data_IF_607143661665
#
_entry.id   IF_607143661665
#
_cell.length_a   1.000
_cell.length_b   1.000
_cell.length_c   1.000
_cell.angle_alpha   90.00
_cell.angle_beta   90.00
_cell.angle_gamma   90.00
#
_symmetry.space_group_name_H-M   'P 1'
#
loop_
_entity.id
_entity.type
_entity.pdbx_description
1 polymer ?
#
# COMPACT_ATOMS: atom_id res chain seq x y z
N UNK A 1 20.97 3.68 -30.22
CA UNK A 1 21.40 4.03 -32.36
C UNK A 1 22.20 4.78 -32.22
N UNK A 2 23.10 3.99 -32.86
CA UNK A 2 24.36 5.07 -32.50
C UNK A 2 24.44 5.96 -34.80
N UNK A 3 23.95 7.09 -34.17
CA UNK A 3 24.29 7.95 -35.54
C UNK A 3 25.48 8.86 -35.56
N UNK A 4 26.38 8.84 -36.33
CA UNK A 4 27.68 9.69 -36.68
C UNK A 4 27.16 10.71 -37.95
N UNK A 5 27.58 12.11 -37.31
CA UNK A 5 27.21 13.33 -38.18
C UNK A 5 28.60 13.91 -37.72
N UNK A 6 29.57 14.02 -38.97
CA UNK A 6 30.48 15.07 -38.83
C UNK A 6 31.82 14.85 -37.78
N UNK A 7 31.92 13.44 -37.25
CA UNK A 7 32.85 13.24 -36.39
C UNK A 7 32.68 13.44 -34.86
N UNK A 8 31.49 12.90 -34.79
CA UNK A 8 30.97 13.57 -33.13
C UNK A 8 29.84 12.28 -33.12
N UNK A 9 30.26 11.43 -32.26
CA UNK A 9 29.64 9.89 -31.93
C UNK A 9 28.14 10.57 -30.77
N UNK A 10 27.15 10.44 -31.14
CA UNK A 10 25.95 10.80 -30.13
C UNK A 10 25.68 9.58 -29.98
N UNK A 11 25.94 8.65 -28.87
CA UNK A 11 25.13 8.09 -28.09
C UNK A 11 23.94 8.49 -27.09
N UNK A 12 22.69 8.34 -28.23
CA UNK A 12 21.39 8.05 -27.43
C UNK A 12 21.24 7.41 -26.46
N UNK A 13 21.79 7.77 -25.25
CA UNK A 13 21.33 6.58 -24.53
C UNK A 13 19.65 6.55 -24.18
N UNK A 14 19.34 5.40 -24.37
CA UNK A 14 17.65 5.53 -24.40
C UNK A 14 16.64 5.74 -23.19
N UNK A 15 16.43 6.20 -23.09
CA UNK A 15 15.31 6.37 -21.41
C UNK A 15 14.42 5.73 -20.93
N UNK A 16 14.97 5.29 -19.96
CA UNK A 16 14.51 4.06 -18.92
C UNK A 16 13.36 4.80 -18.62
N UNK A 17 12.32 4.48 -18.73
CA UNK A 17 10.85 5.38 -18.64
C UNK A 17 9.89 4.12 -18.05
N UNK A 18 10.14 2.80 -17.79
CA UNK A 18 9.24 1.64 -17.25
C UNK A 18 9.78 1.18 -15.82
N UNK A 19 9.17 0.90 -14.91
CA UNK A 19 8.98 0.42 -13.87
C UNK A 19 8.10 -0.71 -13.81
N UNK A 20 8.74 -1.75 -12.93
CA UNK A 20 7.89 -2.79 -12.61
C UNK A 20 7.80 -2.32 -10.89
N UNK A 21 6.02 -2.07 -10.72
CA UNK A 21 5.37 -2.36 -9.27
C UNK A 21 5.07 -3.72 -8.94
N UNK A 22 5.55 -3.78 -7.97
CA UNK A 22 5.20 -5.37 -7.25
C UNK A 22 4.90 -4.69 -5.73
N UNK A 23 3.03 -5.33 -5.54
CA UNK A 23 2.79 -5.55 -3.95
C UNK A 23 2.56 -6.97 -2.95
N UNK A 24 3.06 -6.54 -2.47
CA UNK A 24 3.11 -8.05 -1.37
C UNK A 24 2.33 -8.26 -0.83
N UNK A 25 1.15 -8.92 -1.09
CA UNK A 25 -0.09 -9.55 -0.33
C UNK A 25 0.20 -10.19 1.18
N UNK A 26 -0.86 -10.49 1.72
CA UNK A 26 -0.53 -11.84 2.58
C UNK A 26 -0.98 -12.91 2.22
N UNK A 27 -0.94 -13.39 0.93
CA UNK A 27 -1.69 -14.54 0.16
C UNK A 27 -1.02 -14.91 -1.14
N UNK A 28 -0.35 -13.42 -1.81
CA UNK A 28 -0.69 -13.34 -3.34
C UNK A 28 0.59 -12.30 -3.48
N UNK A 29 1.36 -12.15 -4.38
CA UNK A 29 2.09 -11.05 -5.25
C UNK A 29 0.97 -10.75 -5.83
N UNK A 30 1.28 -8.96 -6.65
CA UNK A 30 0.65 -8.83 -7.35
C UNK A 30 1.64 -7.98 -8.32
N UNK A 31 2.10 -7.92 -9.30
CA UNK A 31 2.98 -7.00 -10.16
C UNK A 31 2.56 -6.96 -11.26
N UNK A 32 3.14 -5.93 -11.82
CA UNK A 32 2.86 -4.95 -13.88
C UNK A 32 3.84 -3.94 -13.75
N UNK A 33 3.81 -3.43 -14.92
CA UNK A 33 4.80 -2.75 -15.64
C UNK A 33 4.11 -1.42 -15.49
N UNK A 34 4.73 -0.18 -15.47
CA UNK A 34 4.33 1.01 -15.15
C UNK A 34 5.49 1.62 -16.11
N UNK A 35 4.45 2.56 -17.13
CA UNK A 35 5.07 3.99 -17.28
C UNK A 35 5.18 5.30 -16.36
N UNK A 36 6.68 5.31 -16.10
CA UNK A 36 6.73 6.24 -15.15
C UNK A 36 6.21 7.47 -16.00
N UNK A 37 6.61 7.71 -17.10
CA UNK A 37 6.02 9.21 -17.21
C UNK A 37 4.61 9.56 -17.56
N UNK A 38 3.86 8.72 -18.04
CA UNK A 38 2.26 8.96 -18.05
C UNK A 38 1.28 8.08 -16.31
N UNK A 39 2.59 7.76 -15.91
CA UNK A 39 1.39 7.28 -14.42
C UNK A 39 0.73 6.34 -14.79
N UNK A 40 0.88 5.27 -15.75
CA UNK A 40 -0.41 4.42 -16.21
C UNK A 40 0.07 3.05 -16.10
N UNK A 41 -0.47 1.98 -16.08
CA UNK A 41 -0.52 0.58 -15.62
C UNK A 41 -0.13 0.02 -17.06
N UNK A 42 0.21 -0.27 -17.69
CA UNK A 42 0.50 -1.37 -18.71
C UNK A 42 0.07 -2.57 -18.71
N UNK A 43 -1.39 -2.69 -18.39
CA UNK A 43 -2.19 -3.63 -17.78
C UNK A 43 -1.88 -5.48 -18.51
N UNK A 44 -1.69 -5.67 -19.90
CA UNK A 44 -1.32 -6.72 -20.24
C UNK A 44 0.04 -7.79 -19.68
N UNK A 45 0.25 -6.25 -19.10
CA UNK A 45 2.14 -6.96 -17.85
C UNK A 45 1.16 -7.13 -16.75
N UNK A 46 0.17 -7.29 -16.61
CA UNK A 46 -0.23 -7.73 -14.58
C UNK A 46 -0.50 -8.88 -14.83
N UNK A 47 0.10 -9.18 -13.37
CA UNK A 47 0.57 -10.92 -13.09
C UNK A 47 -0.08 -11.24 -11.55
N UNK A 48 -0.87 -11.47 -11.39
CA UNK A 48 -1.03 -12.11 -10.27
C UNK A 48 -0.67 -13.58 -9.51
N UNK A 49 0.33 -13.90 -8.50
CA UNK A 49 0.35 -15.22 -8.08
C UNK A 49 -0.20 -15.46 -6.66
N UNK A 50 -0.69 -16.89 -6.37
CA UNK A 50 -0.91 -17.33 -4.89
C UNK A 50 1.08 -17.57 -4.06
N UNK A 51 0.41 -16.84 -3.03
CA UNK A 51 1.44 -17.10 -2.19
C UNK A 51 1.28 -17.79 -0.80
N UNK A 52 2.02 -19.10 -0.52
CA UNK A 52 1.85 -19.90 0.67
C UNK A 52 2.85 -18.76 1.58
N UNK A 53 2.83 -17.86 2.94
CA UNK A 53 3.26 -17.24 3.58
C UNK A 53 3.81 -17.79 4.49
N UNK A 54 3.99 -19.20 4.81
CA UNK A 54 4.24 -20.10 5.65
C UNK A 54 5.43 -20.75 4.91
N UNK A 55 5.40 -20.75 3.93
CA UNK A 55 6.12 -21.66 3.43
C UNK A 55 7.79 -21.25 3.38
N UNK A 56 8.73 -22.29 2.74
CA UNK A 56 10.31 -22.02 3.15
C UNK A 56 10.54 -20.30 2.39
N UNK A 57 11.63 -20.16 2.91
CA UNK A 57 12.27 -19.04 2.11
C UNK A 57 12.48 -18.71 0.40
N UNK A 58 13.04 -20.01 0.41
CA UNK A 58 13.41 -20.01 -1.14
C UNK A 58 11.95 -20.07 -2.07
N UNK A 59 10.76 -21.01 -1.22
CA UNK A 59 9.62 -21.35 -2.12
C UNK A 59 9.01 -19.94 -1.96
N UNK A 60 8.94 -18.85 -1.44
CA UNK A 60 7.97 -17.30 -1.36
C UNK A 60 8.91 -16.90 -2.57
N UNK A 61 10.28 -16.75 -2.15
CA UNK A 61 11.39 -16.03 -3.37
C UNK A 61 10.78 -16.43 -4.94
N UNK A 62 10.64 -17.44 -4.89
CA UNK A 62 10.98 -17.98 -5.90
C UNK A 62 9.17 -17.75 -6.92
N UNK A 63 7.95 -17.42 -5.88
CA UNK A 63 6.94 -17.42 -6.48
C UNK A 63 7.17 -15.68 -6.72
N UNK A 64 7.49 -15.24 -6.14
CA UNK A 64 8.05 -13.58 -6.49
C UNK A 64 8.33 -13.72 -7.78
N UNK A 65 10.10 -14.12 -7.96
CA UNK A 65 10.56 -13.99 -9.06
C UNK A 65 9.97 -14.13 -10.07
N UNK A 66 9.34 -15.45 -10.03
CA UNK A 66 8.02 -15.90 -11.35
C UNK A 66 6.89 -14.66 -11.46
N UNK A 67 7.09 -13.94 -10.35
CA UNK A 67 5.32 -13.23 -11.27
C UNK A 67 6.02 -11.66 -11.60
N UNK A 68 7.74 -11.26 -11.20
CA UNK A 68 8.38 -10.29 -11.82
C UNK A 68 9.08 -10.68 -13.03
N UNK A 69 9.45 -11.63 -13.12
CA UNK A 69 9.48 -12.65 -14.78
C UNK A 69 8.54 -12.50 -15.47
N UNK A 70 7.77 -12.89 -15.19
CA UNK A 70 6.46 -12.65 -16.27
C UNK A 70 6.05 -11.06 -16.94
N UNK A 71 6.08 -10.72 -15.79
CA UNK A 71 5.75 -8.99 -16.09
C UNK A 71 7.00 -8.13 -16.87
N UNK A 72 8.39 -9.00 -16.53
CA UNK A 72 9.60 -7.92 -17.32
C UNK A 72 9.52 -8.78 -18.82
N UNK A 73 9.52 -10.21 -19.61
CA UNK A 73 9.45 -10.64 -20.14
C UNK A 73 8.29 -10.01 -21.63
N UNK A 74 7.61 -8.87 -20.85
CA UNK A 74 6.44 -8.59 -21.62
C UNK A 74 6.67 -6.97 -21.90
N UNK A 75 7.99 -6.28 -21.87
CA UNK A 75 8.78 -4.84 -21.90
C UNK A 75 9.87 -5.05 -22.35
N UNK A 76 10.72 -4.11 -23.42
CA UNK A 76 11.63 -3.95 -23.43
C UNK A 76 12.49 -3.76 -22.04
N UNK A 77 13.74 -4.92 -22.21
CA UNK A 77 14.58 -4.61 -21.18
C UNK A 77 15.41 -3.07 -21.22
N UNK A 78 15.71 -2.36 -22.77
CA UNK A 78 16.49 -1.61 -22.35
C UNK A 78 15.61 0.00 -21.92
N UNK A 79 14.28 -0.55 -21.79
CA UNK A 79 13.08 0.95 -20.74
C UNK A 79 13.03 0.35 -19.55
N UNK A 80 13.38 -0.48 -19.19
CA UNK A 80 13.47 -1.25 -17.41
C UNK A 80 14.14 -0.44 -16.77
N UNK A 81 13.67 0.72 -15.69
CA UNK A 81 14.50 0.92 -14.75
C UNK A 81 14.33 0.37 -13.43
N UNK A 82 14.06 -0.59 -13.28
CA UNK A 82 14.09 -1.24 -12.16
C UNK A 82 12.27 -1.95 -11.49
N UNK A 83 12.55 -2.73 -10.38
CA UNK A 83 11.35 -2.86 -9.63
C UNK A 83 11.36 -2.26 -8.41
N UNK A 84 10.09 -1.48 -7.84
CA UNK A 84 9.85 -1.16 -6.70
C UNK A 84 8.72 -2.37 -6.05
N UNK A 85 8.72 -2.18 -4.61
CA UNK A 85 8.04 -2.95 -4.11
C UNK A 85 7.63 -2.49 -2.64
N UNK A 86 5.90 -2.45 -3.01
CA UNK A 86 4.89 -2.04 -1.36
C UNK A 86 5.53 -3.83 -0.75
N UNK A 87 5.92 -3.12 0.70
CA UNK A 87 5.97 -4.68 1.32
C UNK A 87 5.98 -4.19 2.79
N UNK A 88 4.86 -4.89 3.63
CA UNK A 88 4.86 -4.87 4.85
C UNK A 88 6.21 -5.30 5.23
N UNK A 89 5.72 -4.39 6.58
CA UNK A 89 6.60 -4.22 7.66
C UNK A 89 6.35 -5.75 8.67
N UNK A 90 7.48 -5.64 10.00
CA UNK A 90 8.71 -5.06 9.70
C UNK A 90 9.38 -5.14 8.77
N UNK A 91 10.64 -4.49 8.40
CA UNK A 91 11.03 -4.07 6.85
C UNK A 91 12.46 -3.10 6.93
N UNK A 92 13.57 -3.22 6.53
CA UNK A 92 14.02 -2.37 6.53
C UNK A 92 14.21 -2.06 5.00
N UNK A 93 13.87 -0.73 4.60
CA UNK A 93 12.90 -0.63 3.71
C UNK A 93 14.76 0.22 2.71
N UNK A 94 15.60 0.38 3.44
CA UNK A 94 16.78 0.91 2.75
C UNK A 94 17.66 0.39 2.35
N UNK A 95 18.37 -1.01 3.19
CA UNK A 95 18.39 -2.63 2.73
C UNK A 95 18.00 -3.80 1.96
N UNK A 96 16.81 -3.29 2.09
CA UNK A 96 16.24 -4.30 1.96
C UNK A 96 16.16 -5.57 2.63
N UNK A 97 16.00 -5.58 4.15
CA UNK A 97 15.93 -6.35 4.97
C UNK A 97 14.78 -7.03 5.61
N UNK A 98 14.03 -8.46 5.18
CA UNK A 98 12.63 -8.19 6.13
C UNK A 98 13.02 -8.83 7.55
N UNK A 99 12.15 -8.19 8.61
CA UNK A 99 12.38 -8.12 9.61
C UNK A 99 10.72 -8.77 10.04
N UNK A 100 10.66 -9.60 9.50
CA UNK A 100 8.75 -9.63 9.59
C UNK A 100 8.83 -11.18 10.81
N UNK A 101 8.12 -10.90 12.11
CA UNK A 101 8.20 -11.95 12.89
C UNK A 101 7.14 -11.29 14.24
N UNK A 102 6.08 -13.08 14.41
CA UNK A 102 5.06 -12.64 15.49
C UNK A 102 3.85 -12.49 14.69
N UNK A 103 3.65 -12.13 13.36
CA UNK A 103 2.30 -11.79 12.88
C UNK A 103 2.00 -13.25 12.24
N UNK A 104 2.73 -14.22 11.79
CA UNK A 104 1.93 -15.09 11.37
C UNK A 104 2.00 -15.10 9.88
N UNK A 105 2.90 -14.32 9.03
CA UNK A 105 3.01 -14.41 7.77
C UNK A 105 4.74 -14.00 7.61
N UNK A 106 4.84 -14.84 6.32
CA UNK A 106 6.67 -14.72 5.80
C UNK A 106 7.48 -14.50 6.81
N UNK A 107 7.46 -15.39 8.01
CA UNK A 107 7.98 -15.36 9.21
C UNK A 107 9.83 -16.35 8.65
N UNK A 108 9.76 -16.83 8.04
CA UNK A 108 10.99 -17.48 7.21
C UNK A 108 11.72 -16.60 6.20
N UNK A 109 10.88 -15.53 6.02
CA UNK A 109 12.31 -14.53 5.41
C UNK A 109 12.60 -13.72 6.39
N UNK A 110 12.90 -13.79 7.51
CA UNK A 110 13.45 -13.15 8.67
C UNK A 110 14.52 -12.75 8.61
N UNK A 111 15.30 -11.67 8.65
CA UNK A 111 16.93 -11.57 8.31
C UNK A 111 17.52 -11.88 6.70
N UNK A 112 16.48 -12.43 6.04
CA UNK A 112 16.42 -12.41 4.53
C UNK A 112 16.83 -10.94 3.58
N UNK A 113 17.65 -10.38 3.09
CA UNK A 113 17.78 -9.82 1.82
C UNK A 113 17.41 -9.64 1.34
N UNK A 114 16.19 -9.31 0.81
CA UNK A 114 14.95 -10.16 -0.28
C UNK A 114 15.66 -8.75 -1.50
N UNK A 115 16.54 -8.13 -2.01
CA UNK A 115 17.09 -7.55 -2.62
C UNK A 115 18.35 -8.62 -3.71
N UNK A 116 19.20 -8.81 -2.62
CA UNK A 116 20.34 -10.06 -3.11
C UNK A 116 19.34 -11.68 -4.01
N UNK A 117 18.28 -11.91 -3.18
CA UNK A 117 17.62 -13.15 -3.12
C UNK A 117 16.70 -12.85 -4.48
N UNK A 118 16.21 -11.87 -4.82
CA UNK A 118 15.50 -11.96 -6.04
C UNK A 118 16.54 -11.35 -7.08
N UNK A 119 17.44 -10.96 -6.86
CA UNK A 119 18.42 -10.22 -7.95
C UNK A 119 19.56 -11.92 -8.64
N UNK A 120 19.44 -12.33 -7.43
CA UNK A 120 20.09 -14.00 -7.84
C UNK A 120 19.30 -14.98 -8.43
N UNK A 121 18.02 -14.59 -8.20
CA UNK A 121 16.67 -15.49 -8.71
C UNK A 121 16.34 -15.15 -10.41
N UNK A 122 16.71 -13.97 -10.27
CA UNK A 122 16.11 -13.13 -11.77
C UNK A 122 17.26 -12.66 -12.77
N UNK A 123 18.60 -13.18 -11.93
CA UNK A 123 19.67 -13.12 -12.84
C UNK A 123 20.14 -11.47 -13.17
N UNK A 124 19.74 -10.76 -12.13
CA UNK A 124 19.80 -9.00 -12.20
C UNK A 124 21.97 -8.80 -11.89
N UNK A 125 22.13 -8.32 -12.76
CA UNK A 125 23.64 -7.12 -12.42
C UNK A 125 23.61 -6.14 -12.36
N UNK A 126 24.57 -5.59 -11.81
CA UNK A 126 24.82 -4.23 -11.17
C UNK A 126 23.87 -3.03 -12.38
N UNK A 127 23.52 -1.98 -11.19
CA UNK A 127 22.76 -0.97 -12.21
C UNK A 127 21.10 -1.23 -12.42
N UNK A 128 20.73 -2.66 -11.96
CA UNK A 128 19.29 -2.26 -11.36
C UNK A 128 19.03 -2.14 -10.45
N UNK A 129 17.84 -1.52 -10.27
CA UNK A 129 17.50 -0.63 -8.90
C UNK A 129 15.99 -1.79 -8.64
N UNK A 130 16.41 -2.06 -7.50
CA UNK A 130 15.85 -2.46 -6.54
C UNK A 130 15.09 -1.38 -5.45
N UNK A 131 13.89 -1.45 -5.54
CA UNK A 131 13.58 -0.36 -4.28
C UNK A 131 12.03 -0.81 -3.38
N UNK A 132 11.91 -0.30 -2.29
CA UNK A 132 11.45 -0.61 -0.90
C UNK A 132 10.70 0.49 -0.40
N UNK A 133 9.43 0.09 -0.37
CA UNK A 133 7.99 0.86 0.75
C UNK A 133 7.31 0.28 1.11
N UNK A 134 6.73 1.01 2.56
CA UNK A 134 5.56 -0.11 3.47
C UNK A 134 4.60 0.58 2.59
N UNK A 135 3.61 -0.89 2.35
CA UNK A 135 2.49 -0.87 1.61
C UNK A 135 1.57 -0.20 1.73
N UNK A 136 1.06 0.25 3.13
CA UNK A 136 0.56 1.44 2.87
C UNK A 136 0.89 2.48 2.35
N UNK A 137 2.20 3.02 2.98
CA UNK A 137 2.74 3.96 2.30
C UNK A 137 2.66 4.27 0.75
N UNK A 138 3.45 3.07 0.26
CA UNK A 138 3.02 2.90 -1.58
C UNK A 138 1.54 3.29 -1.75
N UNK A 139 0.27 2.75 -0.95
CA UNK A 139 -1.24 2.81 -1.46
C UNK A 139 -0.99 4.30 -1.62
N UNK A 140 -0.72 5.45 -0.60
CA UNK A 140 -1.12 6.29 -0.60
C UNK A 140 0.21 7.31 -1.44
N UNK A 141 1.42 7.03 -1.80
CA UNK A 141 1.80 7.50 -2.75
C UNK A 141 1.22 7.28 -4.20
N UNK A 142 0.70 6.05 -4.60
CA UNK A 142 0.21 5.91 -5.60
C UNK A 142 -1.10 6.83 -6.06
N UNK A 143 -1.87 6.74 -4.92
CA UNK A 143 -3.40 7.83 -5.11
C UNK A 143 -2.65 9.15 -4.95
N UNK A 144 -1.61 9.53 -4.06
CA UNK A 144 -1.40 11.26 -4.77
C UNK A 144 -0.34 11.22 -5.83
N UNK A 145 -0.14 10.57 -6.43
CA UNK A 145 0.31 10.27 -7.94
C UNK A 145 -0.15 10.47 -8.78
N UNK A 146 -1.03 9.08 -9.24
CA UNK A 146 -2.07 9.52 -10.12
C UNK A 146 -3.98 8.83 -9.79
N UNK A 147 -4.10 8.88 -8.32
CA UNK A 147 -5.20 8.36 -7.97
C UNK A 147 -6.07 9.77 -7.94
N UNK A 148 -6.80 9.48 -6.19
CA UNK A 148 -7.97 10.05 -5.83
C UNK A 148 -7.20 11.72 -5.15
N UNK A 149 -6.28 11.62 -4.82
CA UNK A 149 -4.93 12.46 -3.97
C UNK A 149 -4.37 13.28 -5.10
N UNK A 150 -4.58 12.98 -6.40
CA UNK A 150 -3.30 13.81 -7.42
C UNK A 150 -3.25 15.21 -7.52
N UNK A 151 -4.67 15.66 -6.88
CA UNK A 151 -4.50 17.02 -6.96
C UNK A 151 -4.48 17.88 -5.61
N UNK A 152 -4.28 17.35 -4.26
CA UNK A 152 -3.89 17.58 -2.93
C UNK A 152 -3.05 17.87 -3.01
N UNK A 153 -2.64 18.43 -1.91
CA UNK A 153 -1.09 18.92 -1.12
C UNK A 153 -1.12 17.79 0.07
N UNK A 154 -2.06 17.80 0.64
CA UNK A 154 -2.13 16.88 2.17
C UNK A 154 -3.21 16.27 2.22
N UNK A 155 -2.96 14.84 1.98
CA UNK A 155 -3.83 13.70 2.39
C UNK A 155 -3.45 12.78 3.39
N UNK A 156 -4.65 11.83 3.73
CA UNK A 156 -4.62 11.31 4.49
C UNK A 156 -5.16 9.52 3.32
N UNK A 157 -4.22 8.65 3.50
CA UNK A 157 -5.06 7.71 2.93
C UNK A 157 -4.81 6.40 4.30
N UNK A 158 -6.10 5.69 4.11
CA UNK A 158 -6.31 4.67 4.89
C UNK A 158 -7.07 3.31 4.27
N UNK A 159 -6.30 2.32 4.26
CA UNK A 159 -6.82 1.10 4.00
C UNK A 159 -7.36 0.21 5.14
N UNK A 160 -8.57 0.32 4.88
CA UNK A 160 -9.57 -0.88 6.03
C UNK A 160 -9.70 -2.46 5.27
N UNK A 161 -8.40 -3.12 5.74
CA UNK A 161 -7.84 -4.70 5.08
C UNK A 161 -8.20 -5.37 6.24
N UNK A 162 -7.05 -6.32 5.38
CA UNK A 162 -6.43 -7.48 7.13
C UNK A 162 -6.16 -6.80 7.94
N UNK A 163 -5.33 -5.68 7.83
CA UNK A 163 -5.01 -4.61 8.85
C UNK A 163 -5.62 -3.17 8.72
N UNK A 164 -5.62 -2.21 9.55
CA UNK A 164 -5.40 -1.01 9.40
C UNK A 164 -4.38 0.19 9.04
N UNK A 165 -4.28 0.09 7.56
CA UNK A 165 -2.98 0.67 7.07
C UNK A 165 -3.34 2.27 6.74
N UNK A 166 -1.95 3.38 6.98
CA UNK A 166 -2.38 4.29 6.91
C UNK A 166 -1.18 5.25 6.41
N UNK A 167 -1.25 6.37 5.69
CA UNK A 167 0.06 6.63 5.48
C UNK A 167 -0.17 8.52 5.42
N UNK A 168 0.33 9.35 6.21
CA UNK A 168 0.39 10.76 5.81
C UNK A 168 1.08 11.63 4.61
N UNK A 169 0.29 12.41 3.73
CA UNK A 169 1.30 12.31 2.51
C UNK A 169 1.19 13.90 1.95
N UNK A 170 2.23 14.14 2.21
CA UNK A 170 2.52 16.27 1.76
C UNK A 170 3.20 16.26 0.42
N UNK A 171 2.90 17.13 -0.54
CA UNK A 171 3.07 16.69 -1.66
C UNK A 171 3.92 15.89 -2.19
N UNK A 172 3.38 14.57 -1.99
CA UNK A 172 3.61 12.99 -2.66
C UNK A 172 4.34 12.62 -1.56
N UNK A 173 4.81 13.07 -0.81
CA UNK A 173 6.06 12.93 -0.23
C UNK A 173 5.31 12.14 1.02
N UNK A 174 5.31 11.33 1.97
CA UNK A 174 5.20 10.31 3.02
C UNK A 174 5.59 11.27 3.63
N UNK A 175 4.93 11.67 4.65
CA UNK A 175 5.38 12.49 6.29
C UNK A 175 5.44 11.29 7.59
N UNK A 176 6.28 10.94 7.80
CA UNK A 176 6.44 10.03 9.24
C UNK A 176 7.18 10.23 10.10
N UNK A 177 7.37 11.73 10.64
CA UNK A 177 8.10 11.96 11.69
C UNK A 177 7.52 13.50 11.85
N UNK A 178 7.66 14.09 13.09
CA UNK A 178 7.13 15.92 12.65
C UNK A 178 5.96 16.28 14.09
N UNK A 179 5.42 17.35 14.45
CA UNK A 179 4.39 17.42 15.14
C UNK A 179 3.00 16.68 14.97
N UNK A 180 2.91 16.73 13.53
CA UNK A 180 1.38 17.26 12.81
C UNK A 180 1.00 15.72 12.45
N UNK A 181 1.98 14.41 12.44
CA UNK A 181 1.88 12.73 12.25
C UNK A 181 2.03 12.60 13.95
N UNK A 182 1.56 11.17 13.97
CA UNK A 182 2.10 9.97 14.74
C UNK A 182 3.52 9.80 14.41
N UNK A 183 4.31 8.78 15.29
CA UNK A 183 5.64 8.62 15.07
C UNK A 183 5.48 7.37 14.54
N UNK A 184 6.08 7.17 13.43
CA UNK A 184 5.92 6.17 11.95
C UNK A 184 5.15 6.94 11.13
N UNK A 185 4.69 7.92 11.02
CA UNK A 185 3.78 8.29 10.26
C UNK A 185 2.68 7.48 10.11
N UNK A 186 2.39 6.54 10.90
CA UNK A 186 0.63 5.65 10.96
C UNK A 186 0.04 5.72 12.05
N UNK A 187 -1.24 5.42 11.76
CA UNK A 187 -1.96 4.81 13.01
C UNK A 187 -2.34 3.87 13.71
N UNK A 188 -2.14 2.75 12.97
CA UNK A 188 -2.69 1.41 13.52
C UNK A 188 -2.35 1.00 14.76
N UNK A 189 -1.33 1.10 15.30
CA UNK A 189 -0.99 1.32 16.87
C UNK A 189 -1.25 1.82 18.02
N UNK A 190 -1.94 2.68 17.42
CA UNK A 190 -2.25 4.24 18.59
C UNK A 190 -3.23 3.21 19.12
N UNK A 191 -3.10 3.77 20.67
CA UNK A 191 -4.14 2.88 21.62
C UNK A 191 -5.28 3.77 21.53
N UNK A 192 -6.68 2.71 21.59
CA UNK A 192 -8.04 2.32 21.14
C UNK A 192 -9.04 1.91 21.81
N UNK A 193 -9.54 2.70 22.44
CA UNK A 193 -10.49 1.93 24.26
C UNK A 193 -9.49 1.16 24.51
N UNK A 194 -9.64 -0.23 24.75
CA UNK A 194 -9.01 -1.55 25.08
C UNK A 194 -8.36 -2.20 24.50
N UNK A 195 -7.81 -1.65 23.06
CA UNK A 195 -6.84 -2.38 22.16
C UNK A 195 -6.28 -0.70 21.94
N UNK A 196 -5.75 -1.40 20.56
CA UNK A 196 -5.25 -0.34 19.60
C UNK A 196 -6.21 -0.15 17.82
N UNK A 197 -5.77 0.60 17.61
CA UNK A 197 -6.54 1.53 16.58
C UNK A 197 -6.69 -0.39 15.65
N UNK A 198 -6.23 -0.87 15.13
CA UNK A 198 -5.97 -2.23 14.44
C UNK A 198 -6.66 -3.23 14.51
N UNK A 199 -7.11 -2.98 16.01
CA UNK A 199 -8.15 -4.46 16.48
C UNK A 199 -9.37 -3.66 16.62
N UNK A 200 -9.72 -2.35 16.22
CA UNK A 200 -11.01 -2.00 15.51
C UNK A 200 -11.34 -2.01 14.04
N UNK A 201 -10.44 -1.47 13.64
CA UNK A 201 -10.54 -0.88 12.30
C UNK A 201 -9.85 -1.83 10.92
N UNK A 202 -9.76 -3.28 11.28
CA UNK A 202 -9.42 -4.23 10.37
C UNK A 202 -10.64 -5.42 10.39
N UNK A 203 -10.18 -6.20 8.95
CA UNK A 203 -10.81 -7.27 9.22
C UNK A 203 -10.95 -8.76 10.04
N UNK A 204 -10.41 -8.18 10.92
CA UNK A 204 -9.96 -9.64 11.98
C UNK A 204 -10.51 -8.88 13.14
N UNK A 205 -10.75 -7.32 13.66
CA UNK A 205 -11.68 -6.51 14.65
C UNK A 205 -13.14 -6.87 14.51
N UNK A 206 -13.52 -6.26 12.82
CA UNK A 206 -14.49 -6.55 12.64
C UNK A 206 -15.42 -7.87 13.03
N UNK A 207 -14.71 -9.03 12.67
CA UNK A 207 -15.39 -10.71 12.70
C UNK A 207 -14.69 -11.30 14.13
N UNK A 208 -14.75 -10.06 15.07
CA UNK A 208 -13.77 -10.14 15.98
C UNK A 208 -15.18 -9.67 17.20
N UNK A 209 -15.53 -9.04 16.54
CA UNK A 209 -17.08 -8.39 17.65
C UNK A 209 -17.54 -9.02 17.17
N UNK A 210 -18.24 -9.35 15.56
CA UNK A 210 -19.49 -9.95 15.52
C UNK A 210 -19.68 -11.33 16.24
N UNK A 211 -18.54 -12.35 16.51
CA UNK A 211 -18.36 -13.06 17.09
C UNK A 211 -18.23 -13.42 18.53
N UNK A 212 -18.01 -12.48 19.32
CA UNK A 212 -18.29 -11.57 20.41
C UNK A 212 -19.58 -11.12 21.04
N UNK A 213 -20.51 -10.69 19.82
CA UNK A 213 -22.03 -10.55 20.09
C UNK A 213 -22.70 -11.46 19.44
N UNK A 214 -22.92 -12.13 18.69
CA UNK A 214 -23.49 -13.77 17.89
C UNK A 214 -23.09 -14.95 18.59
N UNK A 215 -21.85 -15.49 18.90
CA UNK A 215 -20.84 -16.67 19.02
C UNK A 215 -20.83 -17.61 17.64
N UNK A 216 -21.10 -16.40 16.61
CA UNK A 216 -20.78 -17.01 15.17
C UNK A 216 -19.61 -16.56 14.43
N UNK A 217 -19.15 -17.54 13.47
CA UNK A 217 -18.01 -17.30 13.16
C UNK A 217 -18.25 -16.99 11.60
N UNK A 218 -17.14 -15.97 11.10
CA UNK A 218 -17.18 -15.63 9.26
C UNK A 218 -16.08 -15.62 8.75
N UNK A 219 -15.86 -16.10 7.48
CA UNK A 219 -14.88 -15.89 6.64
C UNK A 219 -14.11 -14.78 6.45
N UNK A 220 -15.12 -13.92 6.38
CA UNK A 220 -14.81 -12.29 5.96
C UNK A 220 -15.81 -11.49 5.81
N UNK A 221 -15.50 -9.84 5.73
CA UNK A 221 -16.29 -8.75 5.60
C UNK A 221 -17.48 -8.35 4.74
N UNK A 222 -17.12 -9.39 3.40
CA UNK A 222 -18.11 -9.85 2.11
C UNK A 222 -18.89 -10.36 2.60
N UNK A 223 -19.03 -11.37 3.29
CA UNK A 223 -20.23 -12.68 3.86
C UNK A 223 -20.44 -11.47 5.25
N UNK A 224 -20.15 -11.28 5.92
CA UNK A 224 -20.78 -10.18 7.17
C UNK A 224 -21.56 -8.96 6.60
N UNK A 225 -20.72 -7.93 5.48
CA UNK A 225 -21.83 -7.21 5.03
C UNK A 225 -23.36 -8.01 4.30
N UNK A 226 -23.09 -8.98 3.65
CA UNK A 226 -24.25 -10.09 3.01
C UNK A 226 -25.32 -9.86 3.94
N UNK A 227 -25.08 -9.54 5.41
CA UNK A 227 -26.06 -10.15 6.27
C UNK A 227 -26.58 -8.98 6.72
N UNK A 228 -26.37 -7.88 6.35
CA UNK A 228 -27.09 -6.73 6.91
C UNK A 228 -28.24 -6.25 6.70
N UNK A 229 -29.04 -6.85 5.49
CA UNK A 229 -30.55 -6.50 5.16
C UNK A 229 -30.95 -7.47 6.03
N UNK A 230 -30.61 -8.61 6.97
CA UNK A 230 -31.54 -9.41 7.40
C UNK A 230 -31.09 -9.44 8.82
N UNK A 231 -29.65 -8.95 9.62
CA UNK A 231 -29.41 -9.01 11.15
C UNK A 231 -28.91 -7.70 11.42
N UNK A 232 -29.92 -7.21 12.47
CA UNK A 232 -29.80 -5.92 12.64
C UNK A 232 -28.13 -5.88 13.59
N UNK A 233 -27.61 -6.64 13.73
CA UNK A 233 -26.93 -6.70 14.02
C UNK A 233 -25.16 -6.38 14.10
N UNK A 234 -25.55 -6.72 12.65
CA UNK A 234 -24.37 -6.38 11.39
C UNK A 234 -24.58 -5.16 11.22
N UNK A 235 -26.01 -4.41 10.92
CA UNK A 235 -26.21 -3.20 10.76
C UNK A 235 -25.77 -2.23 12.10
N UNK A 236 -25.87 -2.20 13.39
CA UNK A 236 -25.72 -1.85 14.03
C UNK A 236 -23.89 -2.09 14.29
N UNK A 237 -23.09 -2.82 14.23
CA UNK A 237 -21.89 -2.94 13.99
C UNK A 237 -21.14 -2.55 13.38
N UNK A 238 -21.71 -2.28 11.91
CA UNK A 238 -21.02 -1.21 11.05
C UNK A 238 -20.99 0.55 11.25
N UNK A 239 -22.74 0.40 11.90
CA UNK A 239 -22.90 1.76 12.43
C UNK A 239 -22.25 2.39 13.19
N UNK A 240 -21.73 1.20 14.77
CA UNK A 240 -20.73 1.36 15.12
C UNK A 240 -19.30 1.86 14.85
N UNK A 241 -18.98 0.67 13.27
CA UNK A 241 -17.24 0.82 13.05
C UNK A 241 -17.73 2.42 12.31
N UNK A 242 -18.40 2.90 11.78
CA UNK A 242 -18.26 4.48 11.14
C UNK A 242 -18.01 5.84 11.98
N UNK A 243 -19.10 5.08 13.01
CA UNK A 243 -18.89 6.14 14.02
C UNK A 243 -17.78 6.68 14.87
N UNK A 244 -17.38 5.36 15.04
CA UNK A 244 -16.02 4.76 15.90
C UNK A 244 -14.53 5.68 14.89
N UNK A 245 -14.43 5.12 13.30
CA UNK A 245 -13.37 5.20 12.89
C UNK A 245 -13.56 7.06 12.69
N UNK A 246 -14.69 7.33 12.61
CA UNK A 246 -14.47 9.00 12.27
C UNK A 246 -14.35 9.79 13.49
N UNK A 247 -14.78 9.34 14.76
CA UNK A 247 -14.34 10.01 16.02
C UNK A 247 -12.91 9.81 16.32
N UNK A 248 -12.03 8.61 15.97
CA UNK A 248 -10.40 8.18 16.14
C UNK A 248 -9.31 9.12 14.92
N UNK A 249 -10.31 9.27 14.00
CA UNK A 249 -9.51 9.93 12.63
C UNK A 249 -9.85 11.44 12.41
N UNK A 250 -10.92 12.03 13.15
CA UNK A 250 -10.57 13.29 13.31
C UNK A 250 -10.06 14.69 13.83
N UNK A 251 -9.02 13.88 14.91
CA UNK A 251 -7.65 14.87 15.34
C UNK A 251 -6.65 13.94 14.27
N UNK A 252 -6.75 13.53 14.05
CA UNK A 252 -5.67 13.12 12.78
C UNK A 252 -5.77 14.45 11.75
N UNK A 253 -6.91 14.07 11.03
CA UNK A 253 -7.36 14.67 9.97
C UNK A 253 -7.07 15.87 10.21
N UNK A 254 -7.48 17.06 11.46
CA UNK A 254 -7.46 18.46 11.59
C UNK A 254 -5.69 18.79 12.10
N UNK A 255 -4.92 17.86 12.72
CA UNK A 255 -3.99 17.93 13.58
C UNK A 255 -3.07 18.12 11.68
N UNK A 256 -3.01 17.13 11.12
CA UNK A 256 -2.38 16.87 9.93
C UNK A 256 -3.05 18.15 8.90
N UNK A 257 -4.15 18.52 9.15
CA UNK A 257 -4.78 19.68 7.97
C UNK A 257 -4.81 19.05 6.96
N UNK A 258 -5.48 17.82 6.66
CA UNK A 258 -5.50 17.09 5.32
C UNK A 258 -6.91 17.34 4.73
N UNK A 259 -6.53 17.94 3.32
CA UNK A 259 -7.24 18.07 2.36
C UNK A 259 -8.35 17.19 2.30
N UNK A 260 -7.59 15.78 1.70
CA UNK A 260 -8.60 14.81 0.99
C UNK A 260 -8.17 14.02 2.00
N UNK A 261 -8.80 13.08 2.67
CA UNK A 261 -9.34 11.47 3.16
C UNK A 261 -9.00 10.21 2.09
N UNK A 262 -8.56 9.38 1.34
CA UNK A 262 -8.79 8.32 0.75
C UNK A 262 -8.80 7.34 1.59
N UNK A 263 -9.88 6.26 0.84
CA UNK A 263 -10.37 5.17 1.99
C UNK A 263 -10.47 4.25 0.94
N UNK A 264 -9.18 3.07 0.98
CA UNK A 264 -9.29 1.87 0.33
C UNK A 264 -9.32 0.32 1.24
N UNK A 265 -8.92 -0.47 0.98
CA UNK A 265 -8.98 -1.57 1.50
C UNK A 265 -10.73 -2.52 1.67
N UNK A 266 -10.56 -3.54 1.51
CA UNK A 266 -11.56 -4.68 1.26
C UNK A 266 -13.02 -4.12 2.34
N UNK A 267 -12.88 -3.70 3.24
CA UNK A 267 -14.29 -3.02 4.23
C UNK A 267 -14.76 -1.94 3.24
N UNK A 268 -13.76 -1.19 2.73
CA UNK A 268 -14.54 -0.33 1.96
C UNK A 268 -15.45 -0.76 1.01
N UNK A 269 -15.41 -1.88 0.33
CA UNK A 269 -16.72 -2.14 -0.41
C UNK A 269 -18.16 -2.38 0.54
N UNK A 270 -18.06 -2.13 1.40
CA UNK A 270 -19.01 -2.13 2.52
C UNK A 270 -19.34 -0.50 2.83
N UNK A 271 -18.98 0.64 2.26
CA UNK A 271 -19.02 1.86 2.70
C UNK A 271 -20.69 2.28 2.81
N UNK A 272 -21.31 1.59 2.14
CA UNK A 272 -23.06 1.89 2.09
C UNK A 272 -23.43 1.91 3.74
N UNK A 273 -23.00 0.81 4.06
CA UNK A 273 -23.06 0.66 5.43
C UNK A 273 -22.96 1.14 6.90
N UNK A 274 -21.68 1.98 6.36
CA UNK A 274 -20.72 2.60 7.12
C UNK A 274 -20.86 4.25 7.13
N UNK A 275 -20.31 4.26 5.79
CA UNK A 275 -20.09 5.54 5.45
C UNK A 275 -20.68 7.22 5.53
N UNK A 276 -22.18 7.11 5.89
CA UNK A 276 -22.84 8.13 5.90
C UNK A 276 -22.55 8.36 7.74
N UNK A 277 -22.66 7.48 8.78
CA UNK A 277 -22.30 7.81 9.94
C UNK A 277 -21.06 7.92 9.87
N UNK A 278 -20.05 7.61 9.61
CA UNK A 278 -18.94 7.98 9.20
C UNK A 278 -18.19 9.66 9.02
N UNK A 279 -19.11 9.87 7.90
CA UNK A 279 -19.01 11.68 7.42
C UNK A 279 -20.07 12.30 8.56
N UNK A 280 -21.01 12.02 8.75
CA UNK A 280 -21.61 12.41 10.06
C UNK A 280 -20.80 13.09 11.09
N UNK A 281 -20.23 11.75 11.72
CA UNK A 281 -18.85 11.76 12.37
C UNK A 281 -17.83 12.87 12.44
N UNK A 282 -17.29 12.49 11.34
CA UNK A 282 -16.22 13.23 10.44
C UNK A 282 -16.86 15.21 10.81
N UNK A 283 -18.09 15.60 10.07
CA UNK A 283 -18.37 16.81 10.32
C UNK A 283 -19.04 17.30 12.00
N UNK A 284 -19.49 16.68 12.83
CA UNK A 284 -19.49 16.30 13.85
C UNK A 284 -18.18 17.52 14.77
N UNK A 285 -17.48 16.49 14.36
CA UNK A 285 -15.91 16.72 15.07
C UNK A 285 -15.29 17.78 14.18
N UNK A 286 -16.32 18.59 13.39
CA UNK A 286 -15.56 19.74 12.63
C UNK A 286 -14.81 19.62 11.30
N UNK A 287 -14.51 18.37 10.74
CA UNK A 287 -13.52 18.18 9.66
C UNK A 287 -14.01 18.79 8.62
N UNK A 288 -13.12 19.22 7.78
CA UNK A 288 -13.51 20.34 6.24
C UNK A 288 -12.96 19.26 4.93
N UNK A 289 -11.63 18.31 6.07
CA UNK A 289 -11.55 17.46 4.66
C UNK A 289 -12.09 16.53 3.60
N UNK A 290 -12.31 16.74 2.13
CA UNK A 290 -13.18 15.82 1.74
C UNK A 290 -12.83 13.95 1.66
N UNK A 291 -13.66 13.11 1.63
CA UNK A 291 -13.74 11.63 2.02
C UNK A 291 -14.02 11.21 0.66
N UNK A 292 -13.53 10.82 0.22
CA UNK A 292 -13.26 9.71 -1.29
C UNK A 292 -12.66 8.43 -1.00
N UNK A 293 -13.60 7.42 -1.80
CA UNK A 293 -13.03 6.18 -1.74
C UNK A 293 -12.27 6.06 -3.16
N UNK A 294 -11.34 5.12 -2.58
CA UNK A 294 -9.91 4.88 -3.79
C UNK A 294 -10.38 4.29 -5.39
N UNK A 295 -10.50 4.78 -6.05
CA UNK A 295 -10.46 4.26 -7.48
C UNK A 295 -9.68 3.61 -8.16
N UNK A 296 -8.31 3.29 -7.82
CA UNK A 296 -7.45 2.82 -8.00
C UNK A 296 -7.46 1.96 -7.47
N UNK A 297 -7.87 1.50 -5.83
CA UNK A 297 -8.22 -0.05 -5.28
C UNK A 297 -6.69 -0.51 -4.98
N UNK A 298 -6.30 -1.81 -5.72
CA UNK A 298 -5.08 -2.33 -5.56
C UNK A 298 -4.12 -1.83 -6.44
N UNK A 299 -4.67 -0.93 -7.39
CA UNK A 299 -3.56 -0.44 -8.17
C UNK A 299 -2.66 0.83 -7.76
N UNK A 300 -3.03 1.13 -6.61
CA UNK A 300 -2.39 2.09 -5.99
C UNK A 300 -1.76 1.94 -5.59
N UNK A 301 -1.09 0.64 -4.54
CA UNK A 301 0.34 0.48 -4.24
C UNK A 301 1.06 0.04 -5.49
N UNK A 302 0.65 -0.91 -6.46
CA UNK A 302 1.21 -0.82 -7.79
C UNK A 302 2.24 0.51 -8.39
N UNK A 303 0.76 1.39 -8.38
CA UNK A 303 1.61 2.76 -8.67
C UNK A 303 2.97 3.33 -7.72
N UNK A 304 2.60 3.54 -6.40
CA UNK A 304 2.80 3.91 -5.18
C UNK A 304 4.87 2.98 -5.69
N UNK A 305 4.68 2.01 -5.41
CA UNK A 305 5.81 1.22 -5.61
C UNK A 305 7.07 1.43 -7.09
N UNK A 306 6.11 1.27 -7.77
CA UNK A 306 7.05 1.68 -9.25
C UNK A 306 7.49 3.37 -8.90
N UNK A 307 6.45 3.77 -8.36
CA UNK A 307 7.39 5.57 -8.22
C UNK A 307 8.47 5.77 -7.47
N UNK A 308 9.03 4.57 -6.39
CA UNK A 308 10.01 4.65 -5.96
C UNK A 308 11.20 4.80 -7.34
N UNK A 309 10.89 4.06 -8.52
CA UNK A 309 12.19 4.43 -9.41
C UNK A 309 12.37 6.01 -10.33
N UNK A 310 11.25 6.67 -9.90
CA UNK A 310 11.38 8.39 -10.35
C UNK A 310 13.07 8.51 -9.52
N UNK A 311 13.45 9.79 -10.06
CA UNK A 311 14.67 10.03 -9.40
C UNK A 311 14.81 10.86 -8.35
N UNK A 312 13.55 11.64 -8.94
CA UNK A 312 13.33 13.06 -8.06
C UNK A 312 12.33 12.75 -6.87
N UNK A 313 11.17 11.93 -7.17
CA UNK A 313 10.34 10.99 -5.89
C UNK A 313 11.80 10.51 -5.03
N UNK A 314 12.51 10.04 -5.50
CA UNK A 314 13.32 8.72 -4.70
C UNK A 314 14.31 9.84 -3.94
N UNK A 315 15.24 10.56 -3.92
CA UNK A 315 15.79 11.84 -3.43
C UNK A 315 14.64 12.48 -2.63
N UNK A 316 13.51 12.49 -2.51
CA UNK A 316 12.82 12.71 -1.59
C UNK A 316 12.18 12.04 -0.64
N UNK A 317 12.11 10.97 -0.80
CA UNK A 317 11.50 10.17 0.08
C UNK A 317 12.44 9.44 1.29
N UNK A 318 13.55 8.93 0.64
CA UNK A 318 15.03 8.10 0.65
C UNK A 318 14.75 8.24 2.15
N UNK A 319 14.74 9.74 2.95
CA UNK A 319 14.96 9.81 4.23
C UNK A 319 14.24 9.12 5.47
N UNK A 320 13.01 9.28 4.60
CA UNK A 320 11.68 8.61 5.30
C UNK A 320 11.68 6.90 5.61
N UNK A 321 12.01 6.58 4.73
CA UNK A 321 12.29 5.19 4.42
C UNK A 321 12.47 4.37 5.99
N UNK A 322 13.63 4.81 6.80
CA UNK A 322 14.56 4.26 7.73
C UNK A 322 13.45 4.02 9.08
N UNK A 323 12.38 5.03 8.54
CA UNK A 323 11.16 5.45 10.01
C UNK A 323 9.95 4.74 9.43
N UNK A 324 10.01 4.27 8.19
CA UNK A 324 8.64 3.40 7.67
C UNK A 324 8.17 1.87 8.67
#
# INVERSE_FOLDING_TARGET
MIIVLSGFIFTFSMIKNIAIGADIGGSHITCAAIDLVSGKILRDTLTERPVDNQAQASAIIGVWSQALSAALEKVPPEKVKGIGFAMPGPFDYVKGICYIRGVAKYENLYGINITDAISANLGIHDGFLIRFMNDASAFAVGEAWAGSASKANRSLSITFGTGFGSAFISNRIPIVDGPEVPRIGCIYHLPYKDGIADDYFSTRGLLHRYKKLTGKELNGVKELASLAASDNVVTDLFSDFGDNAGLFLAPWLKKFRAEILVIGGNISHAYNLFGSIFEERLKKEKCTCEVVLSKLKEDAALLGSAYLLDDDFWKSVQHALPLM
#
